data_IF_357616287126
#
_entry.id   IF_357616287126
#
_cell.length_a   1.000
_cell.length_b   1.000
_cell.length_c   1.000
_cell.angle_alpha   90.00
_cell.angle_beta   90.00
_cell.angle_gamma   90.00
#
_symmetry.space_group_name_H-M   'P 1'
#
loop_
_entity.id
_entity.type
_entity.pdbx_description
1 polymer ?
#
# COMPACT_ATOMS: atom_id res chain seq x y z
N UNK A 1 26.63 -29.46 -8.26
CA UNK A 1 25.23 -29.80 -7.11
C UNK A 1 25.19 -28.17 -6.84
N UNK A 2 23.94 -27.81 -7.42
CA UNK A 2 23.56 -26.75 -7.73
C UNK A 2 22.72 -26.60 -5.78
N UNK A 3 23.17 -25.29 -5.22
CA UNK A 3 22.66 -25.44 -3.98
C UNK A 3 21.43 -25.20 -4.15
N UNK A 4 20.19 -25.75 -3.51
CA UNK A 4 19.14 -26.04 -2.88
C UNK A 4 19.26 -25.25 -1.85
N UNK A 5 19.07 -23.93 -1.50
CA UNK A 5 18.57 -22.79 -0.07
C UNK A 5 17.01 -22.91 -0.48
N UNK A 6 16.08 -22.66 0.16
CA UNK A 6 14.92 -22.60 0.12
C UNK A 6 14.55 -21.00 -0.36
N UNK A 7 14.08 -20.66 -1.25
CA UNK A 7 13.63 -19.66 -1.49
C UNK A 7 13.18 -18.50 -0.39
N UNK A 8 14.30 -17.78 0.07
CA UNK A 8 13.50 -17.20 1.36
C UNK A 8 12.76 -15.66 0.62
N UNK A 9 12.30 -15.61 -0.39
CA UNK A 9 11.69 -14.07 -1.38
C UNK A 9 10.17 -15.16 -0.58
N UNK A 10 9.59 -16.46 -0.33
CA UNK A 10 8.36 -16.70 -0.24
C UNK A 10 7.78 -17.07 0.96
N UNK A 11 9.00 -16.43 1.77
CA UNK A 11 8.39 -16.16 3.24
C UNK A 11 7.71 -14.80 3.60
N UNK A 12 7.59 -14.43 3.14
CA UNK A 12 7.33 -12.79 3.03
C UNK A 12 6.33 -12.02 2.54
N UNK A 13 5.61 -12.81 1.55
CA UNK A 13 4.63 -12.18 0.45
C UNK A 13 3.53 -11.60 1.26
N UNK A 14 2.70 -10.36 0.60
CA UNK A 14 1.66 -9.96 1.25
C UNK A 14 0.23 -11.74 0.95
N UNK A 15 0.13 -11.03 2.10
CA UNK A 15 -1.34 -11.70 2.04
C UNK A 15 -1.84 -11.84 1.46
N UNK A 16 -3.02 -12.93 0.72
CA UNK A 16 -3.71 -12.90 -1.00
C UNK A 16 -4.87 -12.15 -0.80
N UNK A 17 -5.70 -11.80 0.47
CA UNK A 17 -6.74 -11.38 0.43
C UNK A 17 -6.59 -10.10 0.93
N UNK A 18 -5.55 -9.37 1.47
CA UNK A 18 -5.60 -8.33 1.70
C UNK A 18 -4.66 -7.70 0.24
N UNK A 19 -3.87 -8.61 -0.68
CA UNK A 19 -3.46 -8.27 -2.17
C UNK A 19 -4.74 -7.74 -2.96
N UNK A 20 -6.00 -8.78 -2.95
CA UNK A 20 -6.65 -8.50 -3.88
C UNK A 20 -7.93 -7.31 -3.56
N UNK A 21 -7.79 -6.80 -2.29
CA UNK A 21 -8.62 -5.87 -1.54
C UNK A 21 -7.57 -4.64 -2.21
N UNK A 22 -6.24 -4.66 -1.57
CA UNK A 22 -6.10 -3.59 -2.36
C UNK A 22 -6.07 -3.22 -3.93
N UNK A 23 -5.53 -4.12 -4.73
CA UNK A 23 -5.83 -4.32 -5.98
C UNK A 23 -7.85 -3.55 -6.54
N UNK A 24 -8.48 -4.21 -5.82
CA UNK A 24 -9.56 -3.40 -5.95
C UNK A 24 -9.85 -2.46 -5.87
N UNK A 25 -9.17 -1.38 -4.26
CA UNK A 25 -9.73 -0.27 -4.13
C UNK A 25 -9.05 0.52 -4.97
N UNK A 26 -7.66 0.04 -5.43
CA UNK A 26 -6.56 1.09 -6.44
C UNK A 26 -7.21 0.90 -7.62
N UNK A 27 -7.88 -0.19 -8.23
CA UNK A 27 -8.33 0.40 -9.23
C UNK A 27 -9.83 1.26 -9.14
N UNK A 28 -10.59 1.28 -8.05
CA UNK A 28 -11.42 2.28 -7.62
C UNK A 28 -10.58 3.69 -7.82
N UNK A 29 -9.54 3.95 -6.91
CA UNK A 29 -8.50 5.13 -6.64
C UNK A 29 -8.43 5.60 -8.46
N UNK A 30 -8.02 4.69 -9.08
CA UNK A 30 -7.59 5.38 -10.49
C UNK A 30 -9.11 5.53 -11.52
N UNK A 31 -9.94 5.19 -11.26
CA UNK A 31 -11.30 5.76 -11.70
C UNK A 31 -11.59 7.14 -10.89
N UNK A 32 -11.35 7.62 -9.61
CA UNK A 32 -11.84 8.72 -9.35
C UNK A 32 -11.01 9.22 -9.67
N UNK A 33 -9.36 9.19 -10.30
CA UNK A 33 -8.07 10.03 -10.57
C UNK A 33 -8.72 10.47 -11.91
N UNK A 34 -9.34 9.52 -13.21
CA UNK A 34 -9.72 10.10 -14.23
C UNK A 34 -11.17 10.82 -13.98
N UNK A 35 -11.87 10.71 -12.99
CA UNK A 35 -12.98 11.72 -12.60
C UNK A 35 -12.33 13.09 -12.51
N UNK A 36 -11.53 13.13 -11.73
CA UNK A 36 -10.89 14.54 -11.66
C UNK A 36 -10.56 15.20 -12.48
N UNK A 37 -9.53 14.21 -13.70
CA UNK A 37 -9.06 14.79 -14.41
C UNK A 37 -10.60 15.07 -15.93
N UNK A 38 -11.45 14.38 -15.93
CA UNK A 38 -12.96 15.24 -16.51
C UNK A 38 -13.56 16.27 -16.03
N UNK A 39 -13.21 16.15 -14.47
CA UNK A 39 -13.55 17.15 -13.94
C UNK A 39 -12.93 18.61 -14.28
N UNK A 40 -11.62 18.89 -14.50
CA UNK A 40 -10.63 19.72 -14.90
C UNK A 40 -10.91 20.25 -16.48
N UNK A 41 -11.34 19.04 -17.36
CA UNK A 41 -11.80 19.51 -18.92
C UNK A 41 -12.84 21.34 -18.73
N UNK A 42 -13.66 20.94 -17.93
CA UNK A 42 -14.31 22.30 -17.88
C UNK A 42 -14.22 23.78 -17.41
N UNK A 43 -14.14 24.49 -17.94
CA UNK A 43 -13.71 26.29 -17.79
C UNK A 43 -14.31 26.43 -16.40
N UNK A 44 -15.63 26.35 -16.20
CA UNK A 44 -15.90 26.82 -14.29
C UNK A 44 -15.19 26.21 -13.40
N UNK A 45 -14.97 25.06 -13.35
CA UNK A 45 -14.34 24.55 -12.06
C UNK A 45 -13.95 24.86 -11.01
N UNK A 46 -14.63 24.89 -9.68
CA UNK A 46 -14.21 25.74 -8.28
C UNK A 46 -13.27 24.46 -7.89
N UNK A 47 -12.02 25.59 -7.33
CA UNK A 47 -10.86 25.09 -7.30
C UNK A 47 -10.86 24.53 -5.79
N UNK A 48 -11.87 24.65 -4.68
CA UNK A 48 -12.51 23.72 -3.38
C UNK A 48 -13.04 22.49 -3.69
N UNK A 49 -13.70 22.26 -4.72
CA UNK A 49 -14.53 21.11 -5.17
C UNK A 49 -13.21 20.22 -6.00
N UNK A 50 -11.91 20.53 -6.27
CA UNK A 50 -10.44 19.89 -7.16
C UNK A 50 -10.35 19.34 -5.45
N UNK A 51 -9.83 20.34 -4.84
CA UNK A 51 -9.26 20.24 -3.29
C UNK A 51 -10.18 18.66 -2.67
N UNK A 52 -11.53 18.89 -2.63
CA UNK A 52 -12.10 17.57 -1.94
C UNK A 52 -11.86 16.58 -2.56
N UNK A 53 -11.86 16.40 -3.94
CA UNK A 53 -11.94 15.31 -4.77
C UNK A 53 -10.49 14.40 -4.47
N UNK A 54 -9.17 15.54 -4.71
CA UNK A 54 -7.56 15.36 -4.63
C UNK A 54 -7.82 14.80 -3.17
N UNK A 55 -8.18 15.52 -1.52
CA UNK A 55 -8.44 15.42 -0.35
C UNK A 55 -9.20 13.61 -0.56
N UNK A 56 -10.07 13.23 -1.17
CA UNK A 56 -10.87 12.14 -1.11
C UNK A 56 -9.86 11.23 -1.33
N UNK A 57 -8.85 10.88 -2.53
CA UNK A 57 -8.41 10.19 -3.39
C UNK A 57 -6.96 9.69 -2.25
N UNK A 58 -6.46 10.54 -1.48
CA UNK A 58 -5.32 10.98 -0.39
C UNK A 58 -5.98 10.11 0.91
N UNK A 59 -6.83 10.08 0.96
CA UNK A 59 -7.48 9.29 2.32
C UNK A 59 -7.60 8.10 1.53
N UNK A 60 -8.08 7.93 0.31
CA UNK A 60 -8.35 6.67 -0.40
C UNK A 60 -7.19 5.47 -0.18
N UNK A 61 -6.52 6.21 -0.88
CA UNK A 61 -4.83 5.61 -0.79
C UNK A 61 -4.61 5.35 0.79
N UNK A 62 -4.48 6.07 1.91
CA UNK A 62 -3.71 5.83 3.07
C UNK A 62 -4.31 4.83 3.67
N UNK A 63 -5.49 5.09 3.41
CA UNK A 63 -6.74 3.20 3.90
C UNK A 63 -5.70 2.06 3.18
N UNK A 64 -5.29 2.04 1.37
CA UNK A 64 -5.07 0.86 1.17
C UNK A 64 -3.70 0.93 1.38
N UNK A 65 -2.55 1.60 1.50
CA UNK A 65 -1.56 1.31 2.44
C UNK A 65 -1.89 1.22 4.26
N UNK A 66 -2.91 1.57 4.73
CA UNK A 66 -3.03 0.81 6.38
C UNK A 66 -3.17 -0.57 5.91
N UNK A 67 -4.17 -1.14 4.77
CA UNK A 67 -4.21 -2.47 5.10
C UNK A 67 -2.98 -3.33 4.94
N UNK A 68 -2.07 -2.78 4.08
CA UNK A 68 -0.81 -3.53 3.99
C UNK A 68 -0.19 -3.59 4.63
N UNK A 69 0.18 -2.58 5.19
CA UNK A 69 0.83 -2.27 6.70
C UNK A 69 0.47 -3.10 7.68
N UNK A 70 -0.90 -2.86 8.20
CA UNK A 70 -1.59 -4.00 9.04
C UNK A 70 -1.09 -5.73 8.87
N UNK A 71 -1.37 -5.99 7.82
CA UNK A 71 -1.33 -7.30 6.89
C UNK A 71 0.39 -8.02 7.16
N UNK A 72 1.23 -6.77 6.92
CA UNK A 72 2.57 -7.20 7.09
C UNK A 72 2.84 -7.32 8.81
N UNK A 73 2.70 -6.29 9.67
CA UNK A 73 2.83 -6.55 11.18
C UNK A 73 2.03 -7.74 11.29
N UNK A 74 1.10 -7.96 11.16
CA UNK A 74 0.26 -9.45 11.74
C UNK A 74 1.18 -10.73 11.11
N UNK A 75 1.80 -11.28 9.93
CA UNK A 75 2.05 -12.32 9.51
C UNK A 75 3.73 -12.37 9.31
N UNK A 76 4.06 -11.02 9.88
CA UNK A 76 6.00 -10.83 9.41
C UNK A 76 6.60 -10.76 10.39
N UNK A 77 6.07 -9.35 11.20
CA UNK A 77 6.46 -9.20 12.46
C UNK A 77 6.28 -9.92 13.53
N UNK A 78 5.43 -10.14 13.78
CA UNK A 78 4.86 -11.52 14.83
C UNK A 78 6.02 -12.60 15.36
N UNK A 79 6.20 -13.16 13.95
CA UNK A 79 6.93 -14.46 13.87
C UNK A 79 8.63 -13.88 13.65
N UNK A 80 8.97 -12.58 13.44
CA UNK A 80 10.23 -12.51 12.66
C UNK A 80 11.16 -12.65 13.66
N UNK A 81 11.05 -12.32 15.24
CA UNK A 81 12.16 -12.64 16.30
C UNK A 81 12.29 -14.51 16.56
N UNK A 82 11.45 -14.89 16.28
CA UNK A 82 11.63 -16.91 15.64
C UNK A 82 12.01 -17.14 14.62
N UNK A 83 12.16 -16.23 13.67
CA UNK A 83 12.59 -16.47 12.28
C UNK A 83 14.49 -16.04 12.27
N UNK A 84 14.81 -14.56 13.47
CA UNK A 84 15.88 -14.08 12.91
C UNK A 84 15.91 -12.76 12.55
N UNK A 85 15.06 -12.48 11.89
CA UNK A 85 15.25 -11.35 10.89
C UNK A 85 14.46 -9.97 11.43
N UNK A 86 14.13 -10.29 12.78
CA UNK A 86 13.43 -8.63 13.35
C UNK A 86 14.20 -7.77 12.79
N UNK A 87 15.42 -7.26 13.32
CA UNK A 87 16.05 -6.51 12.72
C UNK A 87 15.60 -5.55 11.72
N UNK A 88 15.95 -6.26 10.59
CA UNK A 88 15.84 -6.48 9.45
C UNK A 88 14.79 -5.91 8.82
N UNK A 89 13.84 -6.50 9.25
CA UNK A 89 12.18 -5.84 9.00
C UNK A 89 11.68 -4.76 9.56
N UNK A 90 12.19 -4.52 10.70
CA UNK A 90 12.16 -3.26 11.41
C UNK A 90 12.76 -1.75 10.47
N UNK A 91 13.83 -2.47 10.44
CA UNK A 91 14.86 -1.13 9.68
C UNK A 91 13.96 -0.90 8.08
N UNK A 92 14.08 -2.12 7.41
CA UNK A 92 12.79 -2.14 6.62
C UNK A 92 11.67 -1.03 6.65
N UNK A 93 10.97 -1.89 7.31
CA UNK A 93 9.76 -0.92 7.73
C UNK A 93 9.79 0.76 7.88
N UNK A 94 11.09 1.36 8.88
CA UNK A 94 11.19 2.66 9.28
C UNK A 94 11.75 3.19 8.05
N UNK A 95 12.31 2.80 6.91
CA UNK A 95 12.53 3.27 6.11
C UNK A 95 11.01 4.07 5.11
N UNK A 96 10.44 3.05 4.94
CA UNK A 96 9.16 3.02 4.34
C UNK A 96 8.18 4.24 4.85
N UNK A 97 8.33 4.28 6.30
CA UNK A 97 7.73 5.46 7.03
C UNK A 97 8.58 6.92 7.24
N UNK A 98 9.61 7.08 6.33
CA UNK A 98 10.50 8.20 6.17
C UNK A 98 9.69 9.01 5.10
N UNK A 99 8.61 8.59 4.49
CA UNK A 99 7.94 9.13 3.24
C UNK A 99 6.83 9.62 3.80
N UNK A 100 6.53 10.88 4.40
CA UNK A 100 5.52 10.84 4.99
C UNK A 100 5.39 12.79 4.58
#
# INVERSE_FOLDING_TARGET
>A
MASDAPDACCQLALDPAVREDARRRLASVRGHVDGIIRMLEREDVYCVDVLKQVKAVEGALAKVGEGVLRSHLRNHVVSARERGDADVIVAELMEVLKYR
#
